data_IF_994799761060
#
_entry.id   IF_994799761060
#
_cell.length_a   1.000
_cell.length_b   1.000
_cell.length_c   1.000
_cell.angle_alpha   90.00
_cell.angle_beta   90.00
_cell.angle_gamma   90.00
#
_symmetry.space_group_name_H-M   'P 1'
#
loop_
_entity.id
_entity.type
_entity.pdbx_description
1 polymer ?
#
# COMPACT_ATOMS: atom_id res chain seq x y z
N UNK A 1 18.24 79.22 -98.55
CA UNK A 1 18.06 77.86 -97.76
C UNK A 1 17.02 78.08 -96.27
N UNK A 2 16.10 77.32 -96.86
CA UNK A 2 15.00 77.43 -95.88
C UNK A 2 14.92 77.15 -94.49
N UNK A 3 14.86 77.05 -93.39
CA UNK A 3 15.39 76.82 -92.16
C UNK A 3 14.44 75.43 -92.15
N UNK A 4 14.79 73.99 -92.67
CA UNK A 4 14.26 72.85 -92.52
C UNK A 4 15.00 72.43 -90.94
N UNK A 5 14.04 72.76 -89.82
CA UNK A 5 14.18 72.10 -88.61
C UNK A 5 13.35 73.06 -87.41
N UNK A 6 13.22 74.20 -87.29
CA UNK A 6 12.34 74.45 -86.56
C UNK A 6 10.69 74.48 -86.91
N UNK A 7 9.73 73.96 -85.73
CA UNK A 7 8.23 74.42 -85.86
C UNK A 7 7.99 73.00 -85.17
N UNK A 8 6.55 73.49 -85.21
CA UNK A 8 6.40 71.60 -84.15
C UNK A 8 5.74 70.37 -85.50
N UNK A 9 6.09 70.64 -86.88
CA UNK A 9 6.27 69.54 -88.04
C UNK A 9 7.94 69.10 -87.68
N UNK A 10 9.01 69.46 -86.57
CA UNK A 10 10.59 69.23 -87.34
C UNK A 10 10.61 67.85 -86.56
N UNK A 11 11.64 67.23 -86.80
CA UNK A 11 12.03 65.62 -85.92
C UNK A 11 12.24 66.02 -85.39
N UNK A 12 13.26 67.09 -84.58
CA UNK A 12 13.45 67.25 -83.29
C UNK A 12 12.45 67.46 -82.37
N UNK A 13 11.43 68.41 -82.67
CA UNK A 13 10.39 68.16 -81.55
C UNK A 13 9.10 67.15 -81.62
N UNK A 14 9.39 66.50 -82.80
CA UNK A 14 8.72 64.85 -82.53
C UNK A 14 9.34 63.78 -81.62
N UNK A 15 10.88 63.94 -82.01
CA UNK A 15 11.18 63.36 -81.09
C UNK A 15 11.29 63.76 -79.08
N UNK A 16 11.33 65.12 -79.50
CA UNK A 16 11.11 65.51 -77.73
C UNK A 16 9.99 64.79 -77.17
N UNK A 17 8.60 65.00 -78.20
CA UNK A 17 7.16 64.99 -77.49
C UNK A 17 7.28 63.27 -77.63
N UNK A 18 7.78 62.19 -78.45
CA UNK A 18 8.55 60.95 -78.09
C UNK A 18 8.76 60.82 -76.76
N UNK A 19 9.73 61.46 -76.55
CA UNK A 19 10.64 61.28 -75.01
C UNK A 19 9.60 61.88 -73.88
N UNK A 20 8.66 63.01 -74.05
CA UNK A 20 8.33 63.05 -73.16
C UNK A 20 7.20 62.30 -72.71
N UNK A 21 5.98 61.66 -74.10
CA UNK A 21 4.97 60.07 -74.00
C UNK A 21 5.88 58.79 -73.24
N UNK A 22 7.56 58.55 -73.42
CA UNK A 22 8.23 57.93 -72.81
C UNK A 22 8.10 58.23 -71.36
N UNK A 23 8.78 59.49 -70.84
CA UNK A 23 9.37 59.61 -69.78
C UNK A 23 7.94 59.32 -68.66
N UNK A 24 6.88 59.84 -69.19
CA UNK A 24 5.47 59.89 -69.03
C UNK A 24 4.52 58.18 -68.51
N UNK A 25 4.93 57.64 -69.39
CA UNK A 25 4.47 56.43 -69.40
C UNK A 25 5.45 55.49 -68.44
N UNK A 26 7.13 55.72 -68.58
CA UNK A 26 7.81 55.38 -67.37
C UNK A 26 7.62 55.82 -65.77
N UNK A 27 7.11 56.77 -65.73
CA UNK A 27 6.76 57.73 -64.76
C UNK A 27 5.43 57.20 -63.83
N UNK A 28 4.32 56.34 -64.53
CA UNK A 28 3.00 55.75 -64.45
C UNK A 28 3.75 54.18 -64.20
N UNK A 29 4.39 53.99 -64.94
CA UNK A 29 4.75 52.46 -64.47
C UNK A 29 5.83 52.68 -63.18
N UNK A 30 6.50 53.20 -62.84
CA UNK A 30 7.48 53.46 -61.34
C UNK A 30 5.76 54.25 -60.05
N UNK A 31 5.17 54.53 -60.66
CA UNK A 31 4.05 55.06 -59.64
C UNK A 31 3.27 53.82 -58.96
N UNK A 32 2.93 52.93 -60.69
CA UNK A 32 1.84 51.49 -60.03
C UNK A 32 3.36 50.64 -59.18
N UNK A 33 4.20 50.13 -59.45
CA UNK A 33 5.39 49.32 -59.12
C UNK A 33 5.71 49.99 -57.35
N UNK A 34 5.43 51.85 -57.20
CA UNK A 34 5.88 51.87 -55.71
C UNK A 34 4.41 51.92 -54.84
N UNK A 35 3.49 51.67 -55.41
CA UNK A 35 1.61 51.91 -54.81
C UNK A 35 1.97 49.86 -54.56
N UNK A 36 2.37 49.04 -55.84
CA UNK A 36 2.36 47.92 -55.46
C UNK A 36 3.02 47.44 -54.06
N UNK A 37 4.08 48.34 -53.95
CA UNK A 37 5.43 47.53 -53.26
C UNK A 37 5.19 48.48 -51.63
N UNK A 38 4.33 49.53 -51.52
CA UNK A 38 3.67 49.94 -50.48
C UNK A 38 2.26 49.06 -49.63
N UNK A 39 1.47 48.62 -50.72
CA UNK A 39 0.56 47.81 -50.54
C UNK A 39 1.04 46.06 -50.14
N UNK A 40 1.82 45.93 -50.71
CA UNK A 40 2.49 44.42 -49.98
C UNK A 40 3.51 44.45 -48.64
N UNK A 41 3.95 46.23 -48.20
CA UNK A 41 4.67 46.30 -47.30
C UNK A 41 3.53 46.60 -46.09
N UNK A 42 2.40 46.87 -46.46
CA UNK A 42 1.14 46.68 -45.25
C UNK A 42 0.88 45.20 -45.34
N UNK A 43 0.63 44.41 -46.08
CA UNK A 43 0.08 43.21 -45.79
C UNK A 43 1.48 42.67 -44.63
N UNK A 44 2.26 42.79 -45.10
CA UNK A 44 3.61 41.97 -44.41
C UNK A 44 3.64 42.73 -42.82
N UNK A 45 3.49 43.59 -42.99
CA UNK A 45 3.47 44.48 -41.85
C UNK A 45 2.35 44.20 -41.01
N UNK A 46 0.94 43.92 -41.21
CA UNK A 46 -0.21 43.49 -40.77
C UNK A 46 -0.33 41.66 -40.17
N UNK A 47 0.96 41.14 -41.28
CA UNK A 47 1.23 39.42 -40.78
C UNK A 47 1.83 39.66 -39.51
N UNK A 48 2.82 40.44 -39.51
CA UNK A 48 3.75 40.25 -38.34
C UNK A 48 2.82 40.68 -36.73
N UNK A 49 2.14 41.72 -37.09
CA UNK A 49 1.03 42.08 -36.01
C UNK A 49 0.44 40.71 -35.52
N UNK A 50 -0.72 40.18 -36.33
CA UNK A 50 -1.69 38.35 -36.34
C UNK A 50 -0.21 37.92 -35.54
N UNK A 51 1.51 37.39 -35.98
CA UNK A 51 2.10 37.03 -35.65
C UNK A 51 2.03 36.96 -34.24
N UNK A 52 2.13 38.62 -33.48
CA UNK A 52 2.74 39.06 -32.15
C UNK A 52 1.57 38.86 -31.41
N UNK A 53 0.47 38.43 -32.47
CA UNK A 53 -0.96 38.27 -31.27
C UNK A 53 -1.10 36.81 -31.26
N UNK A 54 -0.66 36.35 -31.76
CA UNK A 54 -0.90 34.59 -31.49
C UNK A 54 0.70 34.20 -30.59
N UNK A 55 1.41 34.62 -30.83
CA UNK A 55 2.31 34.31 -29.95
C UNK A 55 2.35 35.02 -28.57
N UNK A 56 1.29 35.61 -28.84
CA UNK A 56 0.96 36.62 -27.56
C UNK A 56 1.65 37.25 -26.57
N UNK A 57 2.31 38.35 -27.49
CA UNK A 57 3.13 39.13 -27.54
C UNK A 57 1.96 40.24 -27.59
N UNK A 58 1.56 40.71 -26.95
CA UNK A 58 0.50 42.00 -26.75
C UNK A 58 0.80 42.98 -26.44
N UNK A 59 1.78 43.43 -26.07
CA UNK A 59 2.66 44.99 -26.05
C UNK A 59 3.19 44.93 -27.45
N UNK A 60 3.87 44.13 -27.78
CA UNK A 60 3.92 44.04 -29.77
C UNK A 60 3.12 44.30 -30.46
N UNK A 61 1.81 43.82 -30.17
CA UNK A 61 0.87 44.27 -30.86
C UNK A 61 0.32 45.33 -31.12
N UNK A 62 0.31 46.19 -29.88
CA UNK A 62 -0.02 47.60 -29.47
C UNK A 62 0.91 48.84 -30.10
N UNK A 63 2.02 48.66 -29.95
CA UNK A 63 3.25 49.30 -30.55
C UNK A 63 3.44 49.27 -32.10
N UNK A 64 3.03 48.01 -32.21
CA UNK A 64 2.63 47.98 -34.17
C UNK A 64 1.78 48.71 -34.37
N UNK A 65 0.48 48.75 -33.85
CA UNK A 65 -0.62 49.16 -33.82
C UNK A 65 -0.18 50.84 -34.31
N UNK A 66 0.12 51.44 -33.22
CA UNK A 66 0.80 52.89 -33.15
C UNK A 66 1.51 53.26 -34.21
N UNK A 67 2.23 52.45 -34.61
CA UNK A 67 3.48 52.29 -35.58
C UNK A 67 2.81 52.43 -37.22
N UNK A 68 1.96 51.50 -37.13
CA UNK A 68 1.00 51.32 -38.56
C UNK A 68 -0.02 52.29 -38.78
N UNK A 69 -0.66 53.15 -37.59
CA UNK A 69 -1.57 53.98 -38.14
C UNK A 69 -0.62 55.65 -38.54
N UNK A 70 0.86 55.51 -37.85
CA UNK A 70 1.63 56.69 -37.62
C UNK A 70 2.22 56.30 -39.60
N UNK A 71 2.38 55.41 -39.86
CA UNK A 71 3.13 55.19 -41.14
C UNK A 71 2.35 55.22 -42.34
N UNK A 72 1.21 54.88 -42.31
CA UNK A 72 0.30 54.88 -43.63
C UNK A 72 -1.17 55.64 -43.05
N UNK A 73 -1.52 56.42 -41.84
CA UNK A 73 -2.31 56.89 -42.20
C UNK A 73 -3.72 56.75 -42.14
N UNK A 74 -4.18 55.64 -42.59
CA UNK A 74 -5.37 54.46 -42.93
C UNK A 74 -5.78 54.35 -41.05
N UNK A 75 -6.84 54.91 -40.46
CA UNK A 75 -7.28 54.91 -39.44
C UNK A 75 -7.11 53.14 -39.09
N UNK A 76 -8.63 52.84 -39.04
CA UNK A 76 -9.26 51.38 -38.88
C UNK A 76 -9.00 50.56 -40.14
N UNK A 77 -7.78 49.91 -40.48
CA UNK A 77 -7.28 49.36 -41.60
C UNK A 77 -7.69 47.72 -41.13
N UNK A 78 -8.83 47.36 -42.23
CA UNK A 78 -9.34 46.33 -42.03
C UNK A 78 -7.61 45.43 -42.52
N UNK A 79 -7.29 44.04 -42.18
CA UNK A 79 -6.45 43.15 -41.75
C UNK A 79 -6.81 42.18 -43.34
N UNK A 80 -5.39 42.33 -44.30
CA UNK A 80 -5.68 41.47 -45.63
C UNK A 80 -4.97 40.75 -45.07
N UNK A 81 -6.07 39.88 -44.78
CA UNK A 81 -6.61 38.03 -44.49
C UNK A 81 -7.53 37.45 -45.29
N UNK A 82 -7.10 36.92 -45.96
CA UNK A 82 -7.68 36.04 -46.66
C UNK A 82 -8.39 35.04 -46.14
N UNK A 83 -9.98 35.08 -46.71
CA UNK A 83 -11.29 35.25 -46.09
C UNK A 83 -11.70 33.51 -45.56
N UNK A 84 -10.78 32.57 -46.72
CA UNK A 84 -11.19 31.41 -45.81
C UNK A 84 -9.71 30.81 -45.20
N UNK A 85 -8.83 31.63 -44.73
CA UNK A 85 -7.96 31.54 -43.96
C UNK A 85 -8.50 31.05 -42.60
N UNK A 86 -7.95 30.05 -41.19
CA UNK A 86 -8.01 29.88 -40.55
C UNK A 86 -8.58 31.13 -39.02
N UNK A 87 -7.19 32.30 -39.49
CA UNK A 87 -7.37 33.50 -38.72
C UNK A 87 -8.27 34.17 -39.27
N UNK A 88 -8.93 34.37 -40.24
CA UNK A 88 -10.24 35.05 -40.40
C UNK A 88 -11.06 34.42 -39.66
N UNK A 89 -11.11 33.05 -40.03
CA UNK A 89 -12.60 32.26 -39.14
C UNK A 89 -12.51 32.67 -37.06
N UNK A 90 -11.29 32.40 -36.96
CA UNK A 90 -10.81 33.06 -35.50
C UNK A 90 -11.25 34.03 -34.99
N UNK A 91 -11.17 35.36 -35.99
CA UNK A 91 -11.52 36.65 -35.75
C UNK A 91 -13.41 36.47 -36.52
N UNK A 92 -14.10 35.88 -37.22
CA UNK A 92 -15.15 36.38 -37.72
C UNK A 92 -16.46 35.46 -36.92
N UNK A 93 -16.21 33.86 -37.14
CA UNK A 93 -16.69 33.18 -36.49
C UNK A 93 -16.41 32.71 -34.85
N UNK A 94 -15.56 32.76 -34.36
CA UNK A 94 -14.68 32.62 -33.04
C UNK A 94 -15.23 33.57 -31.55
N UNK A 95 -14.56 34.97 -32.29
CA UNK A 95 -14.59 35.70 -31.86
C UNK A 95 -15.98 37.08 -31.77
N UNK A 96 -16.55 36.68 -33.49
CA UNK A 96 -17.45 37.89 -33.63
C UNK A 96 -17.10 39.25 -34.14
N UNK A 97 -15.66 39.33 -34.09
CA UNK A 97 -15.45 40.84 -34.43
C UNK A 97 -14.47 40.83 -35.91
N UNK A 98 -14.63 42.23 -36.11
CA UNK A 98 -14.30 42.26 -37.49
C UNK A 98 -12.51 42.07 -37.54
N UNK A 99 -11.29 41.56 -38.73
CA UNK A 99 -10.13 41.27 -38.52
C UNK A 99 -9.55 42.78 -38.45
N UNK A 100 -9.56 43.76 -37.67
CA UNK A 100 -9.29 45.13 -38.32
C UNK A 100 -7.43 45.44 -37.35
N UNK A 101 -6.86 46.45 -37.00
CA UNK A 101 -5.63 46.36 -37.05
C UNK A 101 -6.14 47.56 -35.41
N UNK A 102 -7.23 48.10 -34.89
CA UNK A 102 -8.33 48.32 -33.93
C UNK A 102 -8.94 47.26 -33.30
N UNK A 103 -9.08 46.24 -33.76
CA UNK A 103 -9.87 44.87 -33.01
C UNK A 103 -7.96 44.20 -32.38
N UNK A 104 -6.93 43.92 -33.37
CA UNK A 104 -6.09 43.43 -32.53
C UNK A 104 -5.33 44.39 -31.55
N UNK A 105 -5.27 45.84 -31.73
CA UNK A 105 -5.18 46.98 -30.56
C UNK A 105 -5.92 46.63 -29.41
N UNK A 106 -7.17 46.65 -29.49
CA UNK A 106 -8.47 46.51 -28.10
C UNK A 106 -8.06 44.97 -27.85
N UNK A 107 -8.04 43.55 -28.44
CA UNK A 107 -8.18 42.10 -27.66
C UNK A 107 -6.86 42.21 -26.85
N UNK A 108 -5.89 42.65 -27.50
CA UNK A 108 -4.20 42.99 -27.02
C UNK A 108 -4.37 43.71 -25.65
N UNK A 109 -5.36 45.01 -25.87
CA UNK A 109 -5.41 45.44 -24.32
C UNK A 109 -6.12 44.77 -23.19
N UNK A 110 -7.06 44.41 -23.88
CA UNK A 110 -8.05 43.39 -22.67
C UNK A 110 -7.34 41.83 -22.45
N UNK A 111 -6.21 41.49 -23.10
CA UNK A 111 -5.42 40.52 -22.64
C UNK A 111 -4.22 40.97 -21.68
N UNK A 112 -3.98 41.76 -21.93
CA UNK A 112 -2.52 42.62 -20.89
C UNK A 112 -3.63 42.46 -19.85
N UNK A 113 -4.70 43.53 -19.84
CA UNK A 113 -5.44 43.78 -18.36
C UNK A 113 -5.72 42.75 -17.76
N UNK A 114 -6.27 41.29 -18.42
CA UNK A 114 -6.71 39.96 -17.48
C UNK A 114 -5.73 39.28 -17.36
N UNK A 115 -4.55 39.51 -17.69
CA UNK A 115 -3.08 38.68 -17.23
C UNK A 115 -2.31 39.27 -15.86
N UNK A 116 -2.52 41.29 -16.38
CA UNK A 116 -2.27 41.88 -15.02
C UNK A 116 -3.06 41.93 -13.86
N UNK A 117 -4.37 42.04 -14.29
CA UNK A 117 -5.54 41.22 -12.95
C UNK A 117 -5.25 40.17 -12.34
N UNK A 118 -5.13 38.60 -13.02
CA UNK A 118 -4.61 37.63 -12.89
C UNK A 118 -3.49 37.13 -11.89
N UNK A 119 -2.36 38.06 -12.22
CA UNK A 119 -1.26 38.16 -11.68
C UNK A 119 -1.37 39.02 -10.29
N UNK A 120 -2.38 40.03 -10.41
CA UNK A 120 -2.40 40.55 -8.60
C UNK A 120 -3.65 39.50 -8.17
N UNK A 121 -4.44 39.23 -8.70
CA UNK A 121 -5.20 38.17 -7.70
C UNK A 121 -4.46 36.76 -7.01
N UNK A 122 -3.69 37.02 -8.20
CA UNK A 122 -2.57 35.59 -7.71
C UNK A 122 -1.51 35.94 -6.36
N UNK A 123 -1.63 36.95 -6.31
CA UNK A 123 -0.13 37.61 -5.26
C UNK A 123 -1.16 37.69 -3.95
N UNK A 124 -2.61 38.49 -4.32
CA UNK A 124 -3.46 38.68 -3.39
C UNK A 124 -3.97 36.96 -2.07
N UNK A 125 -3.73 36.29 -3.26
CA UNK A 125 -4.46 34.67 -2.96
C UNK A 125 -2.99 34.08 -2.17
N UNK A 126 -1.99 34.59 -2.50
CA UNK A 126 -0.74 33.67 -1.60
C UNK A 126 -0.66 34.67 -0.67
N UNK A 127 -0.84 35.69 -0.14
CA UNK A 127 -0.80 36.67 0.95
C UNK A 127 -1.69 36.03 1.71
N UNK A 128 -2.54 35.49 1.32
CA UNK A 128 -3.75 34.67 1.98
C UNK A 128 -3.82 33.27 2.56
N UNK A 129 -2.89 32.74 2.05
CA UNK A 129 -2.52 30.98 1.66
C UNK A 129 -3.51 30.30 1.49
N UNK A 130 -4.48 31.30 0.34
CA UNK A 130 -5.01 30.31 -0.51
C UNK A 130 -4.44 30.05 -1.86
N UNK A 131 -3.64 28.97 -1.41
CA UNK A 131 -2.32 28.28 -2.47
C UNK A 131 -3.48 27.60 -3.32
N UNK A 132 -4.16 26.68 -3.50
CA UNK A 132 -5.11 26.32 -4.43
C UNK A 132 -5.61 26.82 -5.64
N UNK A 133 -6.33 27.93 -5.13
CA UNK A 133 -6.90 28.86 -5.56
C UNK A 133 -6.01 30.01 -6.63
N UNK A 134 -4.62 29.94 -5.86
CA UNK A 134 -3.84 31.15 -6.40
C UNK A 134 -3.15 29.83 -7.41
N UNK A 135 -3.07 28.62 -7.59
CA UNK A 135 -2.48 27.92 -8.56
C UNK A 135 -2.96 28.29 -10.01
N UNK A 136 -4.68 27.79 -9.89
CA UNK A 136 -5.54 28.24 -10.76
C UNK A 136 -5.16 29.30 -11.91
N UNK A 137 -5.69 30.46 -10.78
CA UNK A 137 -5.16 32.06 -11.56
C UNK A 137 -4.20 32.09 -12.35
N UNK A 138 -2.92 31.53 -11.57
CA UNK A 138 -1.19 31.94 -11.89
C UNK A 138 -1.41 31.14 -13.31
N UNK A 139 -2.28 29.83 -13.59
CA UNK A 139 -2.23 29.38 -14.84
C UNK A 139 -2.83 29.54 -15.74
N UNK A 140 -4.03 30.22 -15.36
CA UNK A 140 -4.76 31.37 -16.44
C UNK A 140 -4.74 32.10 -16.74
N UNK A 141 -3.39 32.88 -15.95
CA UNK A 141 -2.87 34.33 -16.41
C UNK A 141 -1.38 33.43 -17.46
N UNK A 142 -1.14 32.57 -16.95
CA UNK A 142 0.15 31.93 -17.98
C UNK A 142 -0.67 31.61 -19.38
N UNK A 143 -1.50 30.96 -19.51
CA UNK A 143 -2.11 30.73 -20.52
C UNK A 143 -2.35 31.65 -21.61
N UNK A 144 -2.85 32.74 -21.06
CA UNK A 144 -3.32 33.52 -21.58
C UNK A 144 -1.73 34.85 -22.25
N UNK A 145 -0.80 35.08 -20.75
CA UNK A 145 0.08 35.86 -21.53
C UNK A 145 1.47 35.29 -21.22
N UNK A 146 1.88 34.32 -21.00
CA UNK A 146 3.20 33.55 -20.91
C UNK A 146 4.72 34.56 -21.05
N UNK A 147 4.61 35.67 -21.85
CA UNK A 147 5.47 36.32 -22.39
C UNK A 147 5.11 37.98 -21.83
N UNK A 148 4.27 37.78 -21.18
CA UNK A 148 3.89 39.75 -20.21
C UNK A 148 5.15 39.14 -18.96
N UNK A 149 5.17 40.49 -18.82
CA UNK A 149 6.64 41.00 -17.96
C UNK A 149 5.29 41.04 -16.53
N UNK A 150 4.25 40.77 -16.29
CA UNK A 150 3.71 40.92 -14.74
C UNK A 150 4.08 39.34 -14.56
N UNK A 151 3.60 38.43 -15.35
CA UNK A 151 4.20 36.39 -15.37
C UNK A 151 5.35 36.63 -15.19
N UNK A 152 6.71 37.00 -15.98
CA UNK A 152 8.02 36.87 -16.19
C UNK A 152 8.97 37.94 -14.54
N UNK A 153 8.23 39.17 -13.91
CA UNK A 153 8.36 39.52 -13.26
C UNK A 153 8.02 38.96 -11.95
N UNK A 154 7.60 38.02 -11.68
CA UNK A 154 6.63 37.66 -11.01
C UNK A 154 7.68 37.19 -9.54
N UNK A 155 7.61 37.21 -8.09
CA UNK A 155 8.79 36.88 -7.19
C UNK A 155 8.48 35.42 -7.17
N UNK A 156 10.58 35.08 -6.70
CA UNK A 156 9.87 34.33 -7.15
C UNK A 156 9.96 32.99 -5.77
N UNK A 157 9.59 33.57 -4.67
CA UNK A 157 9.46 32.77 -3.92
C UNK A 157 7.89 32.65 -3.34
N UNK A 158 6.64 33.53 -3.56
CA UNK A 158 5.60 33.57 -4.34
C UNK A 158 5.54 32.07 -4.69
N UNK A 159 6.07 32.01 -6.12
CA UNK A 159 5.89 30.98 -7.11
C UNK A 159 6.15 29.76 -6.68
N UNK A 160 7.35 29.70 -5.94
CA UNK A 160 7.57 28.57 -4.96
C UNK A 160 6.67 28.10 -3.96
N UNK A 161 6.25 28.75 -2.97
CA UNK A 161 5.22 28.16 -2.17
C UNK A 161 3.92 27.48 -2.70
N UNK A 162 3.90 28.05 -4.37
CA UNK A 162 2.60 27.64 -5.05
C UNK A 162 2.79 26.25 -5.70
N UNK A 163 3.87 26.39 -5.87
CA UNK A 163 4.50 25.10 -6.84
C UNK A 163 4.51 23.75 -5.63
N UNK A 164 5.41 24.30 -4.24
CA UNK A 164 5.25 23.28 -3.54
C UNK A 164 3.98 22.62 -2.82
N UNK A 165 2.69 23.33 -2.90
CA UNK A 165 1.54 23.13 -2.75
C UNK A 165 0.64 22.06 -4.29
N UNK A 166 1.59 22.42 -5.60
CA UNK A 166 1.32 21.89 -6.67
C UNK A 166 1.69 20.12 -6.76
N UNK A 167 3.18 20.27 -6.25
CA UNK A 167 3.92 19.50 -6.52
C UNK A 167 3.35 18.29 -5.25
N UNK A 168 2.88 18.60 -3.88
CA UNK A 168 2.19 17.82 -2.68
C UNK A 168 1.00 17.50 -3.53
N UNK A 169 0.29 17.82 -4.43
CA UNK A 169 -0.94 17.83 -5.18
C UNK A 169 -0.72 16.54 -5.84
N UNK A 170 0.10 16.89 -6.67
CA UNK A 170 0.39 15.16 -7.41
C UNK A 170 0.84 14.12 -6.51
N UNK A 171 1.69 14.52 -5.56
CA UNK A 171 2.11 13.41 -4.95
C UNK A 171 0.60 12.52 -4.56
N UNK A 172 -0.47 13.34 -4.17
CA UNK A 172 -1.95 13.02 -3.26
C UNK A 172 -1.85 12.07 -4.60
N UNK A 173 -2.20 12.73 -5.70
CA UNK A 173 -3.01 12.15 -6.90
C UNK A 173 -2.32 10.24 -6.90
N UNK A 174 -1.12 10.79 -7.38
CA UNK A 174 0.40 9.26 -7.55
C UNK A 174 -0.51 8.39 -6.34
N UNK A 175 -0.59 8.56 -5.60
CA UNK A 175 -1.00 7.97 -3.80
C UNK A 175 -1.83 7.34 -4.27
N UNK A 176 -3.31 8.02 -4.75
CA UNK A 176 -4.80 7.77 -5.00
C UNK A 176 -4.57 6.23 -5.97
N UNK A 177 -3.65 6.75 -7.31
CA UNK A 177 -3.63 6.23 -8.64
C UNK A 177 -2.70 4.51 -8.07
N UNK A 178 -2.16 4.75 -7.16
CA UNK A 178 -1.01 3.67 -7.00
C UNK A 178 -2.00 3.15 -6.35
N UNK A 179 -3.15 3.30 -5.06
CA UNK A 179 -4.03 2.51 -4.20
C UNK A 179 -2.70 3.26 -2.51
N UNK A 180 -1.87 3.44 -2.85
CA UNK A 180 -1.45 3.81 -1.41
C UNK A 180 -2.20 4.88 -0.27
N UNK A 181 -3.32 4.40 -0.12
CA UNK A 181 -4.47 5.38 0.94
C UNK A 181 -3.47 5.55 2.12
N UNK A 182 -2.36 5.06 3.12
CA UNK A 182 -1.62 5.47 3.83
C UNK A 182 -0.87 6.62 3.11
N UNK A 183 -0.41 6.91 2.54
CA UNK A 183 0.83 8.02 1.93
C UNK A 183 -0.28 8.92 1.60
N UNK A 184 -1.46 8.49 0.95
CA UNK A 184 -2.55 9.40 0.21
C UNK A 184 -3.42 10.35 1.81
N UNK A 185 -3.37 9.63 3.01
CA UNK A 185 -4.08 10.40 3.75
C UNK A 185 -3.30 11.14 4.86
N UNK A 186 -1.73 10.98 4.92
CA UNK A 186 -0.29 11.44 5.13
C UNK A 186 -0.89 12.96 4.51
N UNK A 187 -0.11 13.26 3.06
CA UNK A 187 0.09 14.03 2.37
C UNK A 187 -1.82 15.00 2.39
N UNK A 188 -2.78 14.06 2.47
CA UNK A 188 -4.26 15.13 2.82
C UNK A 188 -3.58 15.89 4.17
N UNK A 189 -3.21 15.22 5.13
CA UNK A 189 -3.18 16.11 6.26
C UNK A 189 -2.04 17.32 6.03
N UNK A 190 -1.19 16.95 4.97
CA UNK A 190 0.23 18.00 4.81
C UNK A 190 -0.54 18.73 3.93
N UNK A 191 -0.94 18.90 3.00
CA UNK A 191 -1.73 19.66 2.34
C UNK A 191 -3.07 21.08 2.87
N UNK A 192 -3.59 20.42 3.91
CA UNK A 192 -4.66 21.01 4.49
C UNK A 192 -4.24 22.34 5.44
N UNK A 193 -2.52 21.61 5.63
CA UNK A 193 -2.17 22.81 6.67
C UNK A 193 -1.08 23.62 6.08
N UNK A 194 -0.94 23.29 4.71
CA UNK A 194 -0.38 24.46 3.41
C UNK A 194 -1.26 25.33 2.88
N UNK A 195 -2.11 24.89 2.39
CA UNK A 195 -3.55 25.76 1.42
C UNK A 195 -4.42 25.68 2.69
N UNK A 196 -4.72 27.16 2.94
CA UNK A 196 -6.33 27.54 3.50
C UNK A 196 -8.10 27.08 3.14
N UNK A 197 -6.80 27.07 1.65
CA UNK A 197 -8.52 26.94 0.58
C UNK A 197 -8.38 25.39 0.00
N UNK A 198 -7.94 24.72 0.25
CA UNK A 198 -7.45 23.12 0.16
C UNK A 198 -8.71 23.03 0.52
N UNK A 199 -9.69 22.27 -0.57
CA UNK A 199 -10.60 21.06 -0.17
C UNK A 199 -10.70 19.79 -0.27
N UNK A 200 -9.72 18.74 0.48
CA UNK A 200 -9.79 17.63 1.39
C UNK A 200 -11.03 17.17 0.99
N UNK A 201 -12.19 17.18 0.48
CA UNK A 201 -13.40 16.25 1.02
C UNK A 201 -13.36 15.28 0.51
N UNK A 202 -13.33 15.39 -1.29
CA UNK A 202 -13.77 14.03 -1.68
C UNK A 202 -12.11 13.76 -1.57
N UNK A 203 -11.08 14.10 -1.76
CA UNK A 203 -9.84 13.11 -1.32
C UNK A 203 -10.20 11.90 -0.42
N UNK A 204 -10.63 12.67 0.61
CA UNK A 204 -10.77 11.68 2.13
C UNK A 204 -11.92 10.76 1.98
N UNK A 205 -12.90 11.28 1.36
CA UNK A 205 -14.13 10.50 1.08
C UNK A 205 -14.27 9.07 0.35
N UNK A 206 -12.82 9.59 -1.04
CA UNK A 206 -12.28 8.38 -1.84
C UNK A 206 -11.71 7.56 -0.94
N UNK A 207 -10.74 7.87 -0.41
CA UNK A 207 -8.97 7.33 0.95
C UNK A 207 -10.50 6.76 1.83
N UNK A 208 -11.48 6.85 2.28
CA UNK A 208 -12.32 6.17 3.72
C UNK A 208 -13.33 4.72 2.67
N UNK A 209 -13.93 5.41 1.52
CA UNK A 209 -14.48 4.11 0.79
C UNK A 209 -13.37 3.32 0.76
N UNK A 210 -12.28 3.42 -0.35
CA UNK A 210 -11.62 2.28 -0.50
C UNK A 210 -10.94 1.38 0.95
N UNK A 211 -10.60 2.43 1.76
CA UNK A 211 -10.28 1.87 2.94
C UNK A 211 -11.15 0.78 3.33
N UNK A 212 -12.58 1.49 3.73
CA UNK A 212 -13.17 0.68 4.46
C UNK A 212 -13.78 -0.58 3.59
N UNK A 213 -13.55 -0.42 2.17
CA UNK A 213 -14.42 -1.40 1.15
C UNK A 213 -13.24 -2.99 1.75
N UNK A 214 -11.91 -2.80 1.75
CA UNK A 214 -10.88 -3.35 1.45
C UNK A 214 -11.06 -4.29 3.03
N UNK A 215 -10.93 -3.26 4.24
CA UNK A 215 -11.16 -3.97 5.94
C UNK A 215 -12.69 -4.70 5.52
N UNK A 216 -13.55 -4.07 4.93
CA UNK A 216 -15.12 -5.58 5.12
C UNK A 216 -14.52 -6.67 4.14
N UNK A 217 -13.93 -6.95 3.49
CA UNK A 217 -13.51 -8.06 2.34
C UNK A 217 -12.08 -9.17 3.28
N UNK A 218 -11.59 -7.85 4.17
CA UNK A 218 -10.55 -8.61 5.07
C UNK A 218 -11.21 -9.38 6.27
N UNK A 219 -12.40 -8.83 6.94
CA UNK A 219 -13.66 -8.86 7.60
C UNK A 219 -13.93 -10.55 7.45
N UNK A 220 -14.78 -10.28 5.91
CA UNK A 220 -15.45 -11.50 5.70
C UNK A 220 -14.23 -12.40 5.58
N UNK A 221 -13.10 -12.49 5.26
CA UNK A 221 -11.96 -13.62 4.80
C UNK A 221 -11.53 -13.96 6.22
N UNK A 222 -11.42 -13.07 7.06
CA UNK A 222 -11.66 -13.69 8.74
C UNK A 222 -13.12 -14.47 9.38
N UNK A 223 -14.05 -14.29 8.68
CA UNK A 223 -15.23 -14.88 8.44
C UNK A 223 -15.97 -16.10 8.42
N UNK A 224 -14.90 -16.60 6.65
CA UNK A 224 -14.82 -17.69 6.67
C UNK A 224 -13.40 -18.43 6.91
N UNK A 225 -12.56 -17.97 6.93
CA UNK A 225 -11.59 -18.98 8.05
C UNK A 225 -11.94 -19.48 9.16
N UNK A 226 -12.81 -18.89 9.58
CA UNK A 226 -13.42 -18.98 11.01
C UNK A 226 -14.52 -20.23 11.17
N UNK A 227 -15.10 -20.54 9.66
CA UNK A 227 -16.07 -21.21 9.14
C UNK A 227 -15.52 -22.34 8.52
N UNK A 228 -13.84 -22.59 8.73
CA UNK A 228 -13.34 -23.59 7.84
C UNK A 228 -13.21 -23.68 6.68
N UNK A 229 -14.07 -22.64 5.51
CA UNK A 229 -14.20 -22.29 4.47
C UNK A 229 -12.67 -21.30 3.98
N UNK A 230 -12.41 -22.16 3.11
CA UNK A 230 -10.14 -21.82 2.90
C UNK A 230 -10.72 -20.43 1.25
N UNK A 231 -11.47 -21.38 0.36
CA UNK A 231 -11.56 -21.19 -0.45
C UNK A 231 -12.16 -19.44 -0.79
N UNK A 232 -13.38 -19.60 0.41
CA UNK A 232 -14.25 -18.19 0.27
C UNK A 232 -13.08 -17.58 0.41
N UNK A 233 -12.50 -17.40 1.42
CA UNK A 233 -11.19 -16.88 2.50
C UNK A 233 -10.38 -15.97 1.88
N UNK A 234 -9.55 -17.03 0.77
CA UNK A 234 -8.89 -16.72 -0.12
C UNK A 234 -9.57 -15.86 -1.36
N UNK A 235 -10.96 -16.05 -1.49
CA UNK A 235 -11.47 -15.25 -3.05
C UNK A 235 -11.09 -13.83 -2.40
N UNK A 236 -12.03 -13.66 -0.92
CA UNK A 236 -12.55 -12.54 -0.06
C UNK A 236 -10.64 -11.78 0.08
N UNK A 237 -10.01 -12.41 0.29
CA UNK A 237 -8.50 -11.31 0.90
C UNK A 237 -7.67 -10.91 -1.11
N UNK A 238 -7.97 -12.18 -1.95
CA UNK A 238 -7.88 -11.19 -3.43
C UNK A 238 -8.57 -10.26 -3.33
N UNK A 239 -9.62 -9.91 -3.17
CA UNK A 239 -10.31 -8.83 -3.50
C UNK A 239 -9.63 -7.69 -2.95
N UNK A 240 -9.62 -7.90 -1.76
CA UNK A 240 -9.07 -6.85 -0.55
C UNK A 240 -7.49 -6.17 -0.83
N UNK A 241 -6.77 -7.25 -1.86
CA UNK A 241 -5.72 -6.77 -2.02
C UNK A 241 -6.12 -5.58 -3.41
N UNK A 242 -6.95 -6.30 -4.35
CA UNK A 242 -6.82 -5.51 -5.55
C UNK A 242 -7.69 -3.99 -5.20
N UNK A 243 -8.26 -3.98 -3.86
CA UNK A 243 -8.86 -2.66 -3.75
C UNK A 243 -7.33 -1.31 -2.53
N UNK A 244 -6.74 -2.11 -1.66
CA UNK A 244 -5.97 -2.37 -1.10
C UNK A 244 -4.58 -2.42 -0.67
N UNK A 245 -3.58 -2.74 -1.57
CA UNK A 245 -2.45 -4.05 -1.76
C UNK A 245 -1.80 -3.76 0.08
N UNK A 246 -1.37 -2.44 0.27
CA UNK A 246 -0.83 -2.32 1.44
C UNK A 246 -1.73 -2.32 2.55
N UNK A 247 -2.71 -2.68 2.63
CA UNK A 247 -3.65 -2.79 3.81
C UNK A 247 -3.26 -2.88 4.81
N UNK A 248 -2.94 -3.02 6.33
CA UNK A 248 -2.50 -3.25 7.33
C UNK A 248 -2.50 -4.11 7.68
N UNK A 249 -4.22 -4.57 7.47
CA UNK A 249 -4.53 -5.61 8.51
C UNK A 249 -4.57 -6.73 7.38
N UNK A 250 -3.77 -7.24 6.45
CA UNK A 250 -3.69 -8.22 5.52
C UNK A 250 -2.61 -9.04 6.92
N UNK A 251 -1.64 -8.28 7.31
CA UNK A 251 -0.40 -8.81 8.17
C UNK A 251 -1.39 -9.13 9.08
N UNK A 252 -2.36 -8.53 9.92
CA UNK A 252 -3.03 -9.77 10.78
C UNK A 252 -3.90 -10.90 10.35
N UNK A 253 -4.40 -10.67 9.33
CA UNK A 253 -4.84 -12.02 8.67
C UNK A 253 -3.90 -13.05 8.96
N UNK A 254 -2.53 -12.67 8.00
CA UNK A 254 -1.53 -13.52 7.53
C UNK A 254 -0.95 -14.15 9.31
N UNK A 255 -0.89 -13.51 10.15
CA UNK A 255 -1.03 -14.40 11.60
C UNK A 255 -1.84 -15.22 12.11
N UNK A 256 -2.98 -15.00 11.86
CA UNK A 256 -4.21 -15.52 11.99
C UNK A 256 -4.20 -17.07 11.37
N UNK A 257 -3.96 -16.95 9.79
CA UNK A 257 -3.80 -18.42 9.12
C UNK A 257 -2.67 -18.80 9.29
N UNK A 258 -1.59 -18.56 9.94
CA UNK A 258 -0.29 -19.09 9.97
C UNK A 258 -0.62 -20.03 11.77
N UNK A 259 -1.04 -18.94 12.88
CA UNK A 259 -2.04 -19.48 13.52
C UNK A 259 -2.75 -20.94 13.69
N UNK A 260 -3.61 -20.76 12.85
CA UNK A 260 -4.69 -21.30 12.44
C UNK A 260 -4.15 -22.96 11.87
N UNK A 261 -2.52 -22.98 10.72
CA UNK A 261 -1.97 -23.94 10.10
C UNK A 261 -0.92 -24.90 11.25
N UNK A 262 -0.56 -23.67 12.20
CA UNK A 262 0.33 -24.15 13.59
C UNK A 262 -0.76 -25.28 14.09
N UNK A 263 -2.14 -24.77 14.52
CA UNK A 263 -2.71 -25.62 15.29
C UNK A 263 -3.36 -27.00 14.89
N UNK A 264 -3.44 -26.93 12.99
CA UNK A 264 -3.56 -28.15 12.44
C UNK A 264 -2.47 -29.20 12.32
N UNK A 265 -1.03 -28.78 12.77
CA UNK A 265 -0.07 -29.43 12.40
C UNK A 265 -0.03 -29.75 14.15
N UNK A 266 -0.08 -28.86 15.17
CA UNK A 266 -0.04 -29.82 16.50
C UNK A 266 -1.43 -30.95 16.63
N UNK A 267 -2.48 -30.92 15.70
CA UNK A 267 -3.07 -31.52 16.08
C UNK A 267 -3.43 -33.27 15.54
N UNK A 268 -2.11 -32.95 14.30
CA UNK A 268 -1.77 -34.48 13.73
C UNK A 268 -0.84 -34.78 14.58
N UNK A 269 0.17 -33.96 14.57
CA UNK A 269 1.37 -34.05 15.59
C UNK A 269 0.69 -34.93 17.14
N UNK A 270 -0.64 -34.46 17.52
CA UNK A 270 -0.79 -35.01 18.89
C UNK A 270 -1.50 -36.70 18.01
N UNK A 271 -2.17 -36.84 16.87
CA UNK A 271 -2.42 -38.38 17.07
C UNK A 271 -1.58 -39.23 16.18
N UNK A 272 -0.37 -38.46 15.95
CA UNK A 272 1.03 -39.48 15.37
C UNK A 272 1.16 -40.30 16.65
N UNK A 273 1.84 -38.91 18.11
CA UNK A 273 2.25 -39.27 19.11
C UNK A 273 1.28 -40.52 20.32
N UNK A 274 0.16 -39.96 19.53
CA UNK A 274 -0.59 -41.04 20.65
C UNK A 274 -0.69 -42.28 20.01
N UNK A 275 -0.99 -42.54 18.58
CA UNK A 275 -0.53 -44.14 17.69
C UNK A 275 0.67 -44.36 18.40
N UNK A 276 1.75 -44.15 17.93
CA UNK A 276 2.93 -44.04 18.73
C UNK A 276 3.32 -44.26 20.00
N UNK A 277 2.08 -44.16 20.89
CA UNK A 277 2.13 -44.28 22.31
C UNK A 277 3.02 -43.30 23.48
N UNK A 278 3.79 -42.62 22.36
CA UNK A 278 4.94 -41.73 23.01
C UNK A 278 4.23 -40.59 23.82
N UNK A 279 3.54 -40.97 25.43
CA UNK A 279 2.66 -40.21 25.95
C UNK A 279 3.43 -39.10 26.62
N UNK A 280 5.09 -39.29 26.87
CA UNK A 280 6.02 -38.19 27.44
C UNK A 280 6.01 -37.15 26.61
N UNK A 281 6.24 -36.80 25.36
CA UNK A 281 6.08 -35.67 24.37
C UNK A 281 4.89 -35.27 24.59
N UNK A 282 3.86 -35.65 24.24
CA UNK A 282 2.54 -35.29 24.64
C UNK A 282 2.61 -34.13 25.83
N UNK A 283 2.84 -35.18 26.76
CA UNK A 283 3.07 -33.98 28.42
C UNK A 283 3.96 -33.51 28.21
N UNK A 284 5.17 -33.25 27.81
CA UNK A 284 5.98 -32.00 27.40
C UNK A 284 5.62 -30.74 26.50
N UNK A 285 4.43 -31.17 25.66
CA UNK A 285 3.82 -30.05 24.79
C UNK A 285 2.94 -29.92 24.98
N UNK A 286 2.03 -30.58 26.22
CA UNK A 286 0.76 -29.98 26.54
C UNK A 286 -0.09 -28.90 26.54
N UNK A 287 0.89 -27.60 26.23
CA UNK A 287 0.80 -26.44 26.19
C UNK A 287 0.42 -25.88 24.61
N UNK A 288 0.73 -26.72 23.73
CA UNK A 288 0.68 -26.48 22.25
C UNK A 288 -0.49 -27.58 22.40
N UNK A 289 -0.77 -28.76 22.08
CA UNK A 289 -2.13 -29.58 22.10
C UNK A 289 -3.12 -28.89 22.57
N UNK A 290 -3.41 -28.72 24.07
CA UNK A 290 -4.47 -28.46 24.43
C UNK A 290 -5.28 -27.29 23.95
N UNK A 291 -4.98 -26.23 22.94
CA UNK A 291 -5.69 -25.39 21.99
C UNK A 291 -5.86 -26.38 20.88
N UNK A 292 -5.23 -26.64 20.28
CA UNK A 292 -5.26 -27.59 18.95
C UNK A 292 -6.24 -28.54 18.72
N UNK A 293 -6.62 -28.88 19.84
CA UNK A 293 -8.04 -29.96 20.24
C UNK A 293 -8.69 -29.60 20.49
N UNK A 294 -8.95 -27.96 20.90
CA UNK A 294 -10.48 -27.79 21.58
C UNK A 294 -11.76 -27.69 20.28
N UNK A 295 -12.65 -28.02 21.10
CA UNK A 295 -13.94 -28.49 20.20
C UNK A 295 -14.02 -29.68 19.90
N UNK A 296 -12.80 -30.73 20.01
CA UNK A 296 -13.21 -32.27 19.79
C UNK A 296 -12.63 -33.16 21.10
N UNK A 297 -14.16 -33.44 21.09
CA UNK A 297 -14.38 -34.41 22.52
C UNK A 297 -13.66 -35.85 22.85
N UNK A 298 -13.18 -36.35 21.83
CA UNK A 298 -12.66 -37.59 21.78
C UNK A 298 -10.81 -37.29 22.31
N UNK A 299 -10.10 -36.25 21.16
CA UNK A 299 -9.00 -35.87 21.15
C UNK A 299 -8.95 -35.48 22.44
N UNK A 300 -10.01 -34.72 23.08
CA UNK A 300 -9.68 -34.04 24.68
C UNK A 300 -10.02 -35.05 25.66
N UNK A 301 -11.09 -36.05 25.30
CA UNK A 301 -10.60 -37.00 26.44
C UNK A 301 -9.76 -38.28 26.53
N UNK A 302 -9.07 -38.36 25.40
CA UNK A 302 -7.17 -38.85 25.05
C UNK A 302 -6.14 -38.38 25.52
N UNK A 303 -6.62 -36.83 25.74
CA UNK A 303 -5.33 -36.00 26.08
C UNK A 303 -5.09 -35.77 27.41
N UNK A 304 -6.91 -35.91 28.51
CA UNK A 304 -6.87 -35.62 29.57
C UNK A 304 -6.19 -36.72 30.35
N UNK A 305 -6.95 -37.94 29.41
CA UNK A 305 -6.07 -39.29 30.11
C UNK A 305 -4.87 -39.66 30.38
N UNK A 306 -4.05 -38.91 29.44
CA UNK A 306 -2.47 -39.27 28.90
C UNK A 306 -2.03 -37.47 30.35
N UNK A 307 -2.64 -36.60 30.60
CA UNK A 307 -2.04 -35.63 31.39
C UNK A 307 -2.48 -36.56 32.39
N UNK A 308 -3.23 -37.06 33.47
CA UNK A 308 -3.31 -37.91 34.29
C UNK A 308 -2.79 -39.03 34.92
N UNK A 309 -2.56 -39.77 33.62
CA UNK A 309 -1.62 -40.95 34.01
C UNK A 309 -0.27 -40.82 34.33
N UNK A 310 0.31 -39.55 32.90
CA UNK A 310 1.97 -39.25 33.19
C UNK A 310 1.87 -38.76 34.88
N UNK A 311 0.99 -37.52 35.13
CA UNK A 311 1.48 -37.01 36.76
C UNK A 311 0.98 -38.02 37.51
N UNK A 312 0.10 -38.86 37.73
CA UNK A 312 0.53 -39.96 38.43
C UNK A 312 1.84 -40.63 38.95
N UNK A 313 1.89 -40.97 37.46
CA UNK A 313 3.52 -41.51 37.03
C UNK A 313 4.89 -40.93 37.34
N UNK A 314 4.59 -39.21 37.36
CA UNK A 314 5.68 -38.66 37.74
C UNK A 314 5.74 -38.35 39.52
N UNK A 315 4.22 -38.00 39.88
CA UNK A 315 3.98 -37.97 41.66
C UNK A 315 4.74 -39.28 42.06
N UNK A 316 4.39 -40.12 41.59
CA UNK A 316 4.60 -41.77 42.44
C UNK A 316 6.38 -41.91 42.53
N UNK A 317 7.09 -41.32 40.80
CA UNK A 317 8.41 -41.10 40.93
C UNK A 317 9.12 -40.09 41.45
N UNK A 318 8.71 -39.20 41.75
CA UNK A 318 8.87 -38.50 43.04
C UNK A 318 9.08 -38.56 44.35
N UNK A 319 8.02 -39.18 44.63
CA UNK A 319 7.71 -39.61 46.44
C UNK A 319 8.67 -41.15 46.38
N UNK A 320 8.80 -41.80 45.42
CA UNK A 320 10.37 -43.23 45.26
C UNK A 320 11.33 -42.49 45.53
N UNK A 321 11.57 -41.48 44.93
CA UNK A 321 12.94 -40.72 44.88
C UNK A 321 12.95 -40.04 46.06
N UNK A 322 12.17 -38.90 46.93
CA UNK A 322 12.60 -38.68 48.31
C UNK A 322 12.58 -39.78 49.19
N UNK A 323 12.22 -41.16 49.26
CA UNK A 323 12.21 -42.54 49.67
C UNK A 323 13.47 -43.10 50.33
N UNK A 324 13.58 -43.15 48.18
CA UNK A 324 15.09 -43.81 48.08
C UNK A 324 15.98 -42.76 48.61
N UNK A 325 16.52 -41.22 48.62
CA UNK A 325 17.35 -40.36 49.26
C UNK A 325 17.87 -40.12 50.42
N UNK A 326 16.46 -41.32 51.67
CA UNK A 326 16.51 -41.05 52.48
C UNK A 326 16.70 -42.25 53.15
N UNK A 327 17.33 -42.94 52.37
CA UNK A 327 17.26 -45.29 52.73
C UNK A 327 16.50 -45.83 52.66
N UNK A 328 15.24 -45.09 52.57
CA UNK A 328 13.42 -46.08 52.51
C UNK A 328 13.52 -46.91 50.72
N UNK A 329 14.72 -47.47 50.43
CA UNK A 329 14.40 -48.10 49.13
C UNK A 329 13.65 -49.34 48.94
N UNK A 330 13.60 -50.09 49.77
CA UNK A 330 11.89 -50.92 49.98
C UNK A 330 10.92 -50.31 49.94
N UNK A 331 10.68 -49.20 50.75
CA UNK A 331 9.37 -48.83 50.42
C UNK A 331 9.25 -47.65 49.17
N UNK A 332 10.08 -47.28 48.84
CA UNK A 332 10.32 -46.60 46.78
C UNK A 332 10.29 -47.84 45.96
N UNK A 333 10.40 -49.00 45.90
CA UNK A 333 10.42 -50.13 45.03
C UNK A 333 9.16 -50.34 45.23
N UNK A 334 8.59 -50.74 46.51
CA UNK A 334 7.39 -51.51 46.80
C UNK A 334 6.01 -50.29 46.00
N UNK A 335 5.97 -48.88 46.38
CA UNK A 335 5.08 -47.98 45.41
C UNK A 335 5.49 -48.01 44.58
N UNK A 336 6.38 -47.99 43.95
CA UNK A 336 6.79 -47.75 41.98
C UNK A 336 6.11 -49.24 41.34
N UNK A 337 6.67 -50.43 42.08
CA UNK A 337 5.87 -51.22 41.71
C UNK A 337 4.51 -51.30 41.06
N UNK A 338 3.67 -50.73 42.06
CA UNK A 338 2.14 -50.77 41.71
C UNK A 338 2.05 -50.11 40.62
N UNK A 339 2.71 -48.74 40.73
CA UNK A 339 2.40 -47.82 39.30
C UNK A 339 2.72 -48.65 37.95
N UNK A 340 4.23 -49.61 38.12
CA UNK A 340 4.77 -49.79 37.01
C UNK A 340 3.81 -51.12 36.23
N UNK A 341 2.97 -51.58 37.52
CA UNK A 341 2.09 -52.66 37.18
C UNK A 341 0.92 -52.15 35.91
N UNK A 342 1.04 -51.16 36.30
CA UNK A 342 -0.36 -50.16 35.38
C UNK A 342 0.27 -49.65 34.32
N UNK A 343 1.76 -49.20 34.22
CA UNK A 343 2.49 -48.26 32.93
C UNK A 343 3.59 -49.02 33.18
N UNK A 344 3.43 -50.29 32.60
CA UNK A 344 4.94 -51.32 32.13
C UNK A 344 5.74 -50.59 31.18
N UNK A 345 5.25 -49.96 30.57
CA UNK A 345 6.22 -49.45 29.15
C UNK A 345 6.75 -47.84 29.40
N UNK A 346 6.35 -47.12 30.53
CA UNK A 346 6.65 -45.92 30.81
C UNK A 346 8.12 -45.65 30.66
N UNK A 347 8.90 -45.12 30.07
CA UNK A 347 10.52 -44.69 30.10
C UNK A 347 11.48 -44.22 31.49
N UNK A 348 10.79 -43.41 32.15
CA UNK A 348 11.40 -43.35 33.02
C UNK A 348 11.18 -43.65 34.61
N UNK A 349 9.72 -43.90 34.65
CA UNK A 349 9.54 -45.17 35.57
C UNK A 349 10.67 -46.40 35.66
N UNK A 350 10.34 -47.22 34.15
CA UNK A 350 11.69 -48.08 33.71
C UNK A 350 13.12 -47.48 34.44
N UNK A 351 13.42 -46.26 34.25
CA UNK A 351 14.69 -46.12 34.59
C UNK A 351 14.91 -46.15 35.75
N UNK A 352 14.01 -45.19 36.76
CA UNK A 352 14.33 -45.35 38.09
C UNK A 352 14.07 -46.77 38.70
N UNK A 353 12.84 -47.63 38.14
CA UNK A 353 13.03 -49.20 38.68
C UNK A 353 14.17 -49.51 38.35
N UNK A 354 14.55 -49.59 37.26
CA UNK A 354 16.31 -50.15 37.03
C UNK A 354 17.50 -49.66 38.03
N UNK A 355 17.24 -48.05 38.28
CA UNK A 355 18.24 -47.43 39.53
C UNK A 355 18.20 -48.15 40.80
N UNK A 356 17.01 -48.55 41.01
CA UNK A 356 16.79 -48.53 42.46
C UNK A 356 16.93 -50.64 42.70
N UNK A 357 16.63 -51.09 41.79
CA UNK A 357 16.80 -52.89 41.53
C UNK A 357 18.11 -53.49 42.34
N UNK A 358 19.48 -53.17 42.54
CA UNK A 358 20.38 -53.67 42.65
C UNK A 358 20.08 -53.18 44.81
N UNK A 359 19.81 -52.28 45.01
CA UNK A 359 19.62 -51.86 46.25
C UNK A 359 18.35 -52.20 47.13
N UNK A 360 17.78 -53.06 46.59
CA UNK A 360 16.42 -54.21 46.91
C UNK A 360 16.20 -55.31 46.26
N UNK A 361 17.33 -56.00 46.42
CA UNK A 361 17.49 -56.68 45.32
C UNK A 361 17.34 -58.58 46.29
N UNK A 362 17.43 -58.28 47.65
CA UNK A 362 16.84 -59.53 48.44
C UNK A 362 15.56 -59.33 48.78
N UNK A 363 14.89 -57.99 48.71
CA UNK A 363 13.74 -58.29 49.12
C UNK A 363 12.76 -58.50 47.90
N UNK A 364 13.22 -58.24 46.88
CA UNK A 364 12.59 -58.39 45.52
C UNK A 364 12.60 -59.90 45.14
N UNK A 365 13.72 -60.86 45.41
CA UNK A 365 14.77 -62.03 45.27
C UNK A 365 13.19 -62.71 46.92
N UNK A 366 13.36 -62.06 47.62
CA UNK A 366 12.02 -63.06 48.58
C UNK A 366 10.83 -63.11 48.04
N UNK A 367 9.79 -62.01 47.69
CA UNK A 367 8.67 -61.81 47.14
C UNK A 367 8.51 -62.30 45.87
N UNK A 368 9.19 -62.85 45.12
CA UNK A 368 9.61 -63.63 43.89
C UNK A 368 9.03 -64.87 44.57
N UNK A 369 10.33 -65.53 45.17
CA UNK A 369 10.64 -66.93 45.65
C UNK A 369 9.34 -67.14 46.62
N UNK A 370 8.97 -66.24 46.74
CA UNK A 370 7.31 -66.84 47.61
C UNK A 370 6.03 -67.00 46.68
N UNK A 371 5.84 -66.34 45.57
CA UNK A 371 4.94 -66.16 44.44
C UNK A 371 5.45 -67.24 43.74
N UNK A 372 6.45 -68.10 43.37
CA UNK A 372 6.87 -69.38 42.78
C UNK A 372 6.77 -70.90 43.46
N UNK A 373 6.60 -70.22 45.04
CA UNK A 373 6.34 -71.33 45.77
C UNK A 373 4.85 -71.52 45.72
N UNK A 374 4.02 -70.30 46.25
CA UNK A 374 2.82 -70.18 46.13
C UNK A 374 2.02 -71.15 44.37
N UNK A 375 2.91 -70.40 43.19
CA UNK A 375 2.04 -70.92 41.91
C UNK A 375 2.33 -72.74 41.85
N UNK A 376 3.27 -73.24 42.69
CA UNK A 376 3.53 -74.40 43.07
C UNK A 376 2.66 -75.37 43.77
N UNK A 377 1.63 -74.69 44.58
CA UNK A 377 1.21 -75.01 45.72
C UNK A 377 2.20 -75.30 47.28
N UNK A 378 3.19 -74.98 46.82
CA UNK A 378 4.02 -74.75 48.04
C UNK A 378 3.70 -73.76 49.51
N UNK A 379 2.49 -73.68 49.82
CA UNK A 379 2.16 -72.66 50.94
C UNK A 379 3.18 -72.62 52.00
N UNK A 380 3.74 -73.87 52.42
CA UNK A 380 4.85 -73.36 53.76
C UNK A 380 5.81 -72.83 53.39
N UNK A 381 6.37 -72.82 52.21
CA UNK A 381 7.59 -72.21 51.87
C UNK A 381 7.10 -71.03 51.16
N UNK A 382 6.11 -70.94 50.84
CA UNK A 382 5.92 -69.38 50.21
C UNK A 382 5.30 -68.47 51.36
N UNK A 383 4.85 -69.12 52.11
CA UNK A 383 4.86 -68.14 53.83
C UNK A 383 6.08 -67.71 54.18
N UNK A 384 7.58 -68.67 54.16
CA UNK A 384 8.30 -68.78 54.80
C UNK A 384 8.84 -67.47 54.32
N UNK A 385 9.09 -67.65 52.54
CA UNK A 385 9.60 -66.20 51.78
C UNK A 385 8.92 -64.99 52.17
N UNK A 386 7.42 -64.81 52.62
CA UNK A 386 6.94 -63.94 52.87
C UNK A 386 7.03 -62.73 54.08
N UNK A 387 7.25 -64.13 55.55
CA UNK A 387 8.37 -63.80 56.46
C UNK A 387 9.29 -63.23 56.12
N UNK A 388 10.46 -63.57 55.74
CA UNK A 388 11.63 -62.81 55.09
C UNK A 388 11.32 -61.70 54.59
N UNK A 389 10.61 -61.73 53.43
CA UNK A 389 10.31 -60.06 53.25
C UNK A 389 9.75 -59.29 53.93
N UNK A 390 8.75 -59.54 54.77
CA UNK A 390 8.28 -58.61 55.99
C UNK A 390 9.37 -58.50 56.88
N UNK A 391 10.42 -59.71 57.53
CA UNK A 391 11.08 -59.14 57.91
C UNK A 391 12.26 -58.03 56.91
N UNK A 392 12.63 -58.02 55.94
CA UNK A 392 13.45 -56.99 55.48
C UNK A 392 12.90 -55.85 55.47
N UNK A 393 11.43 -55.99 55.20
CA UNK A 393 10.63 -54.35 55.45
C UNK A 393 9.48 -54.70 55.65
N UNK A 394 9.56 -54.28 57.07
CA UNK A 394 8.25 -54.39 57.91
C UNK A 394 6.52 -53.96 57.94
N UNK A 395 6.98 -53.01 57.24
CA UNK A 395 6.01 -51.75 56.38
C UNK A 395 5.26 -52.56 54.89
N UNK A 396 6.14 -53.36 54.50
CA UNK A 396 5.39 -54.08 53.38
C UNK A 396 4.25 -54.68 53.30
N UNK A 397 3.32 -53.97 52.31
CA UNK A 397 1.62 -54.29 52.03
C UNK A 397 1.55 -55.28 51.18
N UNK A 398 2.77 -55.92 50.47
CA UNK A 398 2.72 -56.99 49.47
C UNK A 398 3.09 -58.08 50.33
N UNK A 399 3.57 -57.97 50.95
CA UNK A 399 4.31 -58.93 52.10
C UNK A 399 3.05 -59.47 52.86
N UNK A 400 2.44 -58.37 53.67
CA UNK A 400 1.52 -58.50 54.32
C UNK A 400 0.03 -59.29 53.55
N UNK A 401 -0.07 -58.70 51.97
CA UNK A 401 -1.26 -59.36 51.74
C UNK A 401 -1.23 -60.51 51.18
N UNK A 402 0.22 -60.89 50.39
CA UNK A 402 0.40 -62.00 50.79
C UNK A 402 0.38 -63.21 51.52
N UNK A 403 0.76 -62.95 53.00
CA UNK A 403 0.85 -63.22 54.26
C UNK A 403 -1.08 -64.05 54.74
N UNK A 404 -1.88 -63.06 54.67
CA UNK A 404 -2.92 -62.85 54.57
C UNK A 404 -3.69 -64.02 53.88
N UNK A 405 -3.27 -63.69 52.37
CA UNK A 405 -3.90 -64.89 51.32
C UNK A 405 -4.01 -66.10 51.25
N UNK A 406 -2.35 -66.46 51.77
CA UNK A 406 -1.62 -67.94 52.17
C UNK A 406 -2.78 -68.54 53.43
N UNK A 407 -2.29 -67.38 54.43
CA UNK A 407 -2.82 -68.03 55.81
C UNK A 407 -4.65 -68.70 55.44
N UNK A 408 -5.30 -67.89 54.73
CA UNK A 408 -6.60 -68.20 54.70
C UNK A 408 -6.72 -69.20 53.25
N UNK A 409 -6.14 -69.55 52.32
CA UNK A 409 -5.87 -70.68 51.51
C UNK A 409 -5.37 -72.09 52.79
N UNK A 410 -4.66 -71.94 53.52
CA UNK A 410 -4.03 -72.68 54.08
C UNK A 410 -5.32 -73.37 55.06
N UNK A 411 -6.14 -72.46 55.93
CA UNK A 411 -7.62 -72.90 56.58
C UNK A 411 -8.33 -73.19 55.99
N UNK A 412 -8.91 -73.24 54.28
CA UNK A 412 -9.73 -73.44 53.83
C UNK A 412 -9.07 -75.32 53.61
#
# INVERSE_FOLDING_TARGET
>A
AQQVGRGAQSLAYAEHVRRISEIEAQKKTRELEQKVKTELSKVQYQALMVQFFVQRRFKHVIMASRFYNQIWKEGDGTLYIDQDSDINKVFSESLGVSPTVSTLDSLSHEAIRDVDKGVEVFEFLVERGELESASKRLAEAYLVGEFMPAINTLERDKKRKVLEFVRGSNVLLNAIDSKDYTKATEQINELRGKADDFDATKAQAAVAAFTRASDMQIMMAKNHLAAKDMEKAQGAIRSAMEIWPQNPKLVEFDRLVDAGGSLIQFRNDFDRLFAEKNYREVFRRRFEFGPSIDGDEDRTAKFRQIMENITAIETAVKGAEKMSNIGQNYAAWEELSEVHERFPDDPDLNQFMTKLAPKVADFTIALNNAKRHEERGNLGSALSWLYKAKHLHPLSEKADTGIKRLVQVALQ
#
